data_IF_936137490316
#
_entry.id   IF_936137490316
#
_cell.length_a   1.000
_cell.length_b   1.000
_cell.length_c   1.000
_cell.angle_alpha   90.00
_cell.angle_beta   90.00
_cell.angle_gamma   90.00
#
_symmetry.space_group_name_H-M   'P 1'
#
loop_
_entity.id
_entity.type
_entity.pdbx_description
1 polymer ?
#
# COMPACT_ATOMS: atom_id res chain seq x y z
N UNK A 1 40.71 45.41 17.94
CA UNK A 1 40.34 45.34 19.50
C UNK A 1 40.34 44.33 19.17
N UNK A 2 40.44 43.67 20.38
CA UNK A 2 41.05 42.55 21.50
C UNK A 2 39.82 41.81 21.44
N UNK A 3 39.76 40.26 21.87
CA UNK A 3 39.04 39.59 22.43
C UNK A 3 39.68 38.30 23.05
N UNK A 4 40.40 37.59 24.30
CA UNK A 4 40.78 36.67 24.10
C UNK A 4 40.20 35.40 24.43
N UNK A 5 40.69 34.45 24.37
CA UNK A 5 40.16 33.02 24.98
C UNK A 5 39.96 32.74 26.06
N UNK A 6 39.02 32.00 26.65
CA UNK A 6 38.90 31.84 28.17
C UNK A 6 39.47 30.46 27.90
N UNK A 7 40.83 30.39 28.96
CA UNK A 7 41.00 28.79 29.13
C UNK A 7 40.46 28.41 30.75
N UNK A 8 39.90 27.53 30.41
CA UNK A 8 39.10 26.22 31.96
C UNK A 8 40.25 25.65 32.06
N UNK A 9 41.12 25.54 33.32
CA UNK A 9 42.21 24.73 33.99
C UNK A 9 41.40 23.43 34.67
N UNK A 10 41.59 22.03 34.18
CA UNK A 10 40.79 21.02 34.74
C UNK A 10 41.88 20.23 35.96
N UNK A 11 41.30 20.52 37.23
CA UNK A 11 42.81 19.98 37.77
C UNK A 11 42.15 18.58 38.26
N UNK A 12 43.31 17.78 38.20
CA UNK A 12 43.45 16.26 38.39
C UNK A 12 43.94 16.18 40.19
N UNK A 13 42.76 15.35 40.56
CA UNK A 13 43.02 14.87 41.99
C UNK A 13 42.89 13.54 41.70
N UNK A 14 44.34 12.57 41.95
CA UNK A 14 45.04 11.53 41.90
C UNK A 14 44.34 10.67 42.80
N UNK A 15 43.55 9.66 43.07
CA UNK A 15 43.18 9.01 44.41
C UNK A 15 43.91 7.16 44.02
N UNK A 16 45.03 6.98 44.76
CA UNK A 16 45.33 5.83 45.11
C UNK A 16 44.14 5.07 46.04
N UNK A 17 43.99 4.07 45.00
CA UNK A 17 42.94 3.19 45.45
C UNK A 17 43.92 1.37 45.71
N UNK A 18 43.91 1.34 47.13
CA UNK A 18 44.84 -0.21 46.97
C UNK A 18 43.79 -1.22 47.16
N UNK A 19 44.03 -2.64 46.14
CA UNK A 19 43.69 -3.68 44.89
C UNK A 19 43.60 -4.58 46.27
N UNK A 20 42.85 -5.03 46.85
CA UNK A 20 42.16 -6.83 47.43
C UNK A 20 41.49 -7.25 46.56
N UNK A 21 42.71 -8.13 45.88
CA UNK A 21 42.38 -9.04 44.92
C UNK A 21 41.62 -10.35 45.99
N UNK A 22 40.21 -10.06 45.89
CA UNK A 22 39.27 -11.10 46.53
C UNK A 22 38.62 -12.18 45.06
N UNK A 23 39.01 -13.68 45.15
CA UNK A 23 38.83 -14.22 43.69
C UNK A 23 37.56 -14.81 43.69
N UNK A 24 36.45 -13.79 43.30
CA UNK A 24 34.94 -14.87 42.86
C UNK A 24 34.62 -15.73 42.38
N UNK A 25 34.81 -16.79 42.62
CA UNK A 25 34.29 -18.09 40.71
C UNK A 25 32.80 -17.37 40.52
N UNK A 26 32.98 -16.99 39.51
CA UNK A 26 31.30 -16.65 39.14
C UNK A 26 31.34 -17.95 38.66
N UNK A 27 30.09 -18.63 38.97
CA UNK A 27 29.80 -19.63 37.68
C UNK A 27 28.67 -18.89 36.97
N UNK A 28 29.11 -19.53 35.93
CA UNK A 28 28.33 -19.38 34.38
C UNK A 28 27.23 -19.89 34.37
N UNK A 29 26.15 -18.55 34.60
CA UNK A 29 25.08 -18.94 34.36
C UNK A 29 24.76 -18.99 32.59
N UNK A 30 24.55 -19.77 31.91
CA UNK A 30 24.17 -20.21 30.48
C UNK A 30 22.66 -19.54 30.61
N UNK A 31 22.61 -18.43 29.38
CA UNK A 31 21.61 -17.29 29.15
C UNK A 31 20.63 -18.08 28.69
N UNK A 32 19.39 -18.28 29.21
CA UNK A 32 18.20 -19.33 29.15
C UNK A 32 17.75 -18.86 27.63
N UNK A 33 17.21 -19.82 26.52
CA UNK A 33 16.91 -19.52 25.31
C UNK A 33 15.36 -18.61 25.39
N UNK A 34 15.89 -17.24 24.76
CA UNK A 34 14.14 -16.40 24.84
C UNK A 34 13.18 -17.02 24.29
N UNK A 35 11.92 -17.16 24.66
CA UNK A 35 10.83 -17.98 23.70
C UNK A 35 10.78 -16.99 22.57
N UNK A 36 10.54 -17.88 21.51
CA UNK A 36 10.92 -17.73 20.10
C UNK A 36 9.36 -17.26 20.71
N UNK A 37 8.84 -15.55 20.30
CA UNK A 37 7.53 -15.31 20.00
C UNK A 37 6.37 -15.72 18.83
N UNK A 38 5.57 -16.93 19.61
CA UNK A 38 5.06 -17.07 18.78
C UNK A 38 4.02 -16.18 17.71
N UNK A 39 4.20 -16.59 16.27
CA UNK A 39 3.54 -16.06 15.26
C UNK A 39 2.01 -15.50 15.92
N UNK A 40 1.95 -14.46 15.87
CA UNK A 40 0.14 -14.05 16.16
C UNK A 40 -0.67 -14.88 14.77
N UNK A 41 -1.77 -15.19 15.26
CA UNK A 41 -2.53 -16.35 14.87
C UNK A 41 -3.64 -15.23 13.13
N UNK A 42 -2.86 -16.28 12.18
CA UNK A 42 -3.18 -15.63 10.93
C UNK A 42 -5.08 -15.30 11.11
N UNK A 43 -5.24 -13.92 10.90
CA UNK A 43 -6.54 -13.58 11.47
C UNK A 43 -7.34 -14.40 9.78
N UNK A 44 -8.35 -14.69 9.87
CA UNK A 44 -9.44 -15.55 9.00
C UNK A 44 -9.71 -13.73 8.12
N UNK A 45 -9.38 -14.11 6.59
CA UNK A 45 -10.16 -12.37 6.13
C UNK A 45 -11.81 -12.91 5.86
N UNK A 46 -12.35 -11.99 6.40
CA UNK A 46 -13.42 -11.61 6.62
C UNK A 46 -14.62 -11.96 5.20
N UNK A 47 -15.58 -12.76 5.39
CA UNK A 47 -16.26 -12.84 3.69
C UNK A 47 -16.82 -11.54 3.50
N UNK A 48 -16.59 -11.10 2.22
CA UNK A 48 -16.77 -10.12 1.68
C UNK A 48 -18.79 -9.83 1.15
N UNK A 49 -19.33 -8.72 1.45
CA UNK A 49 -20.79 -8.92 1.46
C UNK A 49 -20.89 -9.35 0.07
N UNK A 50 -22.15 -10.10 -0.48
CA UNK A 50 -22.42 -10.06 -1.55
C UNK A 50 -22.52 -9.10 -2.90
N UNK A 51 -22.28 -9.10 -3.85
CA UNK A 51 -21.91 -8.21 -4.61
C UNK A 51 -23.57 -8.38 -5.75
N UNK A 52 -23.61 -6.82 -6.32
CA UNK A 52 -24.52 -7.10 -7.42
C UNK A 52 -24.01 -7.55 -8.58
N UNK A 53 -24.96 -9.09 -9.20
CA UNK A 53 -24.01 -9.65 -10.31
C UNK A 53 -24.06 -9.11 -11.19
N UNK A 54 -24.55 -7.82 -11.72
CA UNK A 54 -24.42 -7.24 -12.68
C UNK A 54 -22.92 -6.76 -12.66
N UNK A 55 -22.40 -6.16 -11.35
CA UNK A 55 -21.27 -5.73 -11.22
C UNK A 55 -20.03 -6.57 -11.61
N UNK A 56 -20.14 -8.17 -11.40
CA UNK A 56 -18.89 -8.83 -11.59
C UNK A 56 -19.33 -9.62 -12.58
N UNK A 57 -20.39 -9.38 -13.47
CA UNK A 57 -20.45 -10.99 -14.28
C UNK A 57 -19.09 -10.95 -15.41
N UNK A 58 -18.74 -10.13 -15.55
CA UNK A 58 -17.67 -9.62 -17.02
C UNK A 58 -16.74 -9.25 -16.17
N UNK A 59 -15.71 -9.41 -16.81
CA UNK A 59 -14.22 -8.99 -16.82
C UNK A 59 -14.57 -7.54 -16.79
N UNK A 60 -15.40 -6.89 -18.05
CA UNK A 60 -15.29 -5.47 -18.41
C UNK A 60 -16.45 -4.62 -17.32
N UNK A 61 -17.58 -5.31 -16.63
CA UNK A 61 -18.75 -5.01 -15.84
C UNK A 61 -17.63 -4.53 -14.33
N UNK A 62 -16.88 -5.51 -14.03
CA UNK A 62 -15.75 -5.62 -12.40
C UNK A 62 -14.79 -4.40 -12.46
N UNK A 63 -13.94 -4.12 -14.01
CA UNK A 63 -13.46 -3.08 -13.96
C UNK A 63 -13.71 -1.63 -13.85
N UNK A 64 -15.60 -1.94 -14.43
CA UNK A 64 -16.05 -0.83 -14.86
C UNK A 64 -16.27 0.05 -13.23
N UNK A 65 -16.96 -0.97 -12.75
CA UNK A 65 -17.30 -1.42 -11.22
C UNK A 65 -16.44 -0.87 -10.18
N UNK A 66 -14.93 -1.29 -9.76
CA UNK A 66 -13.67 -1.04 -9.66
C UNK A 66 -13.34 0.70 -9.55
N UNK A 67 -13.64 1.29 -10.81
CA UNK A 67 -13.64 2.68 -10.99
C UNK A 67 -14.72 3.57 -10.60
N UNK A 68 -15.98 2.98 -10.99
CA UNK A 68 -16.85 3.65 -10.59
C UNK A 68 -16.80 3.97 -8.71
N UNK A 69 -16.63 2.88 -8.01
CA UNK A 69 -17.36 2.87 -6.93
C UNK A 69 -16.43 3.51 -6.11
N UNK A 70 -14.93 3.65 -6.31
CA UNK A 70 -14.09 4.71 -5.69
C UNK A 70 -14.24 6.17 -6.23
N UNK A 71 -14.89 6.89 -7.60
CA UNK A 71 -15.38 7.89 -7.56
C UNK A 71 -16.41 8.68 -7.57
N UNK A 72 -16.75 10.19 -7.22
CA UNK A 72 -17.23 10.69 -6.56
C UNK A 72 -16.98 12.28 -6.51
N UNK A 73 -17.61 12.94 -6.33
CA UNK A 73 -17.11 14.35 -5.14
C UNK A 73 -16.94 14.10 -3.40
N UNK A 74 -16.54 14.75 -3.06
CA UNK A 74 -16.01 15.13 -1.49
C UNK A 74 -16.94 14.20 -0.77
N UNK A 75 -17.01 13.39 -0.23
CA UNK A 75 -17.80 12.77 0.57
C UNK A 75 -17.65 11.05 0.99
N UNK A 76 -18.79 10.38 1.63
CA UNK A 76 -18.61 8.53 1.55
C UNK A 76 -18.75 8.24 0.22
N UNK A 77 -17.91 6.94 0.16
CA UNK A 77 -18.83 6.05 -0.99
C UNK A 77 -18.97 4.47 -0.43
N UNK A 78 -19.65 3.77 -1.20
CA UNK A 78 -20.19 2.76 -1.01
C UNK A 78 -19.25 1.81 -0.86
N UNK A 79 -18.74 1.60 0.36
CA UNK A 79 -17.26 0.45 0.64
C UNK A 79 -17.57 -0.98 0.57
N UNK A 80 -18.93 -1.13 1.19
CA UNK A 80 -19.50 -2.51 0.98
C UNK A 80 -19.66 -3.03 -0.84
N UNK A 81 -20.09 -2.59 -1.50
CA UNK A 81 -19.81 -2.44 -3.03
C UNK A 81 -18.66 -2.26 -3.40
N UNK A 82 -17.38 -2.27 -3.02
CA UNK A 82 -16.09 -1.93 -3.20
C UNK A 82 -15.69 -3.17 -2.53
N UNK A 83 -16.00 -3.72 -1.18
CA UNK A 83 -15.91 -5.09 -0.22
C UNK A 83 -16.26 -6.28 -0.94
N UNK A 84 -17.39 -5.75 -2.57
CA UNK A 84 -18.12 -7.03 -2.44
C UNK A 84 -17.38 -7.53 -4.20
N UNK A 85 -16.50 -6.53 -4.70
CA UNK A 85 -15.56 -6.90 -6.07
C UNK A 85 -14.31 -7.80 -5.59
N UNK A 86 -13.82 -7.92 -4.12
CA UNK A 86 -12.44 -8.35 -3.44
C UNK A 86 -12.54 -10.17 -3.08
N UNK A 87 -11.72 -10.93 -3.42
CA UNK A 87 -11.65 -12.42 -2.65
C UNK A 87 -11.18 -11.80 -1.55
N UNK A 88 -11.66 -12.89 -0.86
CA UNK A 88 -10.91 -12.93 0.56
C UNK A 88 -9.59 -13.31 0.46
N UNK A 89 -8.55 -12.07 1.06
CA UNK A 89 -6.89 -11.92 1.24
C UNK A 89 -6.46 -10.94 0.49
N UNK A 90 -7.37 -10.44 -0.82
CA UNK A 90 -6.77 -10.04 -1.48
C UNK A 90 -6.06 -8.81 -1.32
N UNK A 91 -5.23 -8.31 -2.49
CA UNK A 91 -4.14 -7.42 -1.98
C UNK A 91 -4.05 -6.09 -2.65
N UNK A 92 -3.77 -4.98 -2.53
CA UNK A 92 -3.69 -3.88 -2.58
C UNK A 92 -2.62 -2.94 -2.57
N UNK A 93 -1.80 -3.09 -3.66
CA UNK A 93 -0.30 -2.83 -3.87
C UNK A 93 0.00 -1.49 -4.32
N UNK A 94 0.06 -0.08 -3.71
CA UNK A 94 1.16 1.40 -4.28
C UNK A 94 2.23 1.23 -4.04
N UNK A 95 2.58 1.18 -5.67
CA UNK A 95 4.19 1.08 -5.41
C UNK A 95 4.92 2.43 -5.91
N UNK A 96 5.97 3.15 -5.62
CA UNK A 96 6.67 4.21 -6.32
C UNK A 96 7.42 4.53 -5.52
N UNK A 97 8.46 5.40 -5.53
CA UNK A 97 9.46 6.43 -4.67
C UNK A 97 8.75 7.12 -3.65
N UNK A 98 9.47 6.65 -2.43
CA UNK A 98 8.80 6.66 -0.96
C UNK A 98 10.21 8.46 -1.07
N UNK A 99 9.56 9.17 0.60
CA UNK A 99 10.41 10.58 0.64
C UNK A 99 11.62 10.67 0.43
N UNK A 100 12.16 9.31 0.93
CA UNK A 100 13.56 8.91 0.88
C UNK A 100 14.25 8.99 -0.48
N UNK A 101 13.32 8.51 -1.14
CA UNK A 101 13.84 8.17 -3.17
C UNK A 101 13.93 6.82 -3.51
N UNK A 102 13.93 6.07 -2.01
CA UNK A 102 14.35 4.72 -2.44
C UNK A 102 12.29 4.51 -3.15
N UNK A 103 12.67 3.34 -3.88
CA UNK A 103 11.54 2.82 -4.56
C UNK A 103 10.63 1.67 -3.34
N UNK A 104 9.49 1.44 -3.10
CA UNK A 104 8.79 0.36 -2.69
C UNK A 104 7.60 0.42 -2.46
N UNK A 105 6.96 -1.20 -1.78
CA UNK A 105 5.28 -1.18 -1.78
C UNK A 105 5.44 -1.43 -0.74
N UNK A 106 3.73 -1.06 -0.82
CA UNK A 106 3.01 -1.31 0.54
C UNK A 106 2.13 -2.26 -0.11
N UNK A 107 1.92 -3.45 0.55
CA UNK A 107 0.61 -4.10 0.82
C UNK A 107 -0.35 -4.01 1.83
N UNK A 108 -1.00 -3.68 1.03
CA UNK A 108 -2.56 -3.57 1.88
C UNK A 108 -3.66 -4.68 1.65
N UNK A 109 -4.25 -4.48 3.04
CA UNK A 109 -5.34 -5.78 3.22
C UNK A 109 -6.85 -4.35 2.27
N UNK A 110 -8.07 -5.40 1.88
CA UNK A 110 -9.18 -4.28 1.13
C UNK A 110 -9.54 -3.25 2.40
N UNK A 111 -9.37 -3.61 3.50
CA UNK A 111 -9.99 -2.58 4.81
C UNK A 111 -9.08 -1.72 5.09
N UNK A 112 -7.92 -2.24 4.81
CA UNK A 112 -6.39 -1.06 4.87
C UNK A 112 -6.63 0.20 3.55
N UNK A 113 -6.99 -0.44 2.81
CA UNK A 113 -7.11 0.70 1.67
C UNK A 113 -8.40 1.58 2.10
N UNK A 114 -9.69 0.72 2.32
CA UNK A 114 -10.86 1.63 2.94
C UNK A 114 -10.80 2.69 3.92
N UNK A 115 -10.02 2.32 4.98
CA UNK A 115 -9.97 3.23 6.06
C UNK A 115 -8.80 4.76 5.40
N UNK A 116 -7.62 3.91 4.72
CA UNK A 116 -6.71 5.29 4.19
C UNK A 116 -7.73 5.70 3.46
N UNK A 117 -8.11 5.28 1.95
CA UNK A 117 -8.79 6.48 1.15
C UNK A 117 -10.27 7.17 1.63
N UNK A 118 -10.99 6.46 2.63
CA UNK A 118 -12.25 6.59 3.04
C UNK A 118 -11.61 7.99 3.59
N UNK A 119 -11.11 7.87 4.37
CA UNK A 119 -10.67 9.68 5.31
C UNK A 119 -9.89 11.09 4.32
N UNK A 120 -9.73 10.06 3.08
CA UNK A 120 -9.37 11.25 1.96
C UNK A 120 -10.47 11.46 1.39
N UNK A 121 -11.15 10.48 0.64
CA UNK A 121 -12.79 11.01 -0.33
C UNK A 121 -13.71 11.57 0.38
N UNK A 122 -13.71 11.38 1.82
CA UNK A 122 -14.22 12.54 2.31
C UNK A 122 -14.70 13.91 2.22
N UNK A 123 -13.11 14.10 2.44
CA UNK A 123 -12.64 15.57 2.19
C UNK A 123 -12.43 16.02 0.98
N UNK A 124 -12.19 15.25 -0.25
CA UNK A 124 -11.92 15.32 -1.31
C UNK A 124 -12.71 14.92 -2.56
N UNK A 125 -12.99 15.51 -3.66
CA UNK A 125 -13.40 14.62 -4.96
C UNK A 125 -12.17 13.90 -5.22
N UNK A 126 -12.88 12.79 -6.01
CA UNK A 126 -11.79 11.73 -6.70
C UNK A 126 -12.94 11.25 -7.57
N UNK A 127 -12.06 11.42 -8.64
CA UNK A 127 -12.98 10.61 -9.95
C UNK A 127 -11.74 10.21 -10.63
N UNK A 128 -11.70 8.72 -10.83
CA UNK A 128 -10.75 7.78 -11.19
C UNK A 128 -11.33 6.92 -12.66
N UNK A 129 -10.91 6.97 -14.06
CA UNK A 129 -11.30 6.21 -14.83
C UNK A 129 -10.15 5.11 -15.81
N UNK A 130 -10.38 4.48 -16.49
CA UNK A 130 -9.77 3.38 -17.06
C UNK A 130 -9.41 4.38 -18.50
N UNK A 131 -8.54 4.51 -18.92
CA UNK A 131 -8.52 5.07 -20.66
C UNK A 131 -7.70 4.25 -21.64
N UNK A 132 -7.46 3.00 -21.29
CA UNK A 132 -6.80 2.24 -22.00
C UNK A 132 -6.46 0.67 -20.85
N UNK A 133 -6.28 -0.60 -21.90
CA UNK A 133 -6.12 -1.18 -21.35
C UNK A 133 -5.42 -2.64 -22.05
N UNK A 134 -4.44 -3.69 -21.57
CA UNK A 134 -3.96 -4.88 -22.42
C UNK A 134 -4.51 -5.42 -21.00
N UNK A 135 -4.84 -7.39 -22.15
CA UNK A 135 -5.71 -7.74 -21.25
C UNK A 135 -4.72 -9.45 -21.70
N UNK A 136 -4.57 -10.30 -20.85
CA UNK A 136 -4.06 -12.02 -20.86
C UNK A 136 -5.16 -12.49 -20.09
N UNK A 137 -5.49 -13.63 -20.55
CA UNK A 137 -6.51 -14.43 -20.19
C UNK A 137 -6.09 -16.08 -20.27
N UNK A 138 -6.45 -16.76 -19.05
CA UNK A 138 -6.12 -18.37 -19.24
C UNK A 138 -6.75 -19.12 -18.30
N UNK A 139 -7.86 -20.16 -18.80
CA UNK A 139 -8.98 -20.26 -17.87
C UNK A 139 -9.51 -19.68 -17.09
N UNK A 140 -9.40 -19.75 -15.67
CA UNK A 140 -10.26 -19.09 -14.86
C UNK A 140 -9.42 -17.94 -14.26
N UNK A 141 -8.22 -17.39 -14.72
CA UNK A 141 -7.36 -16.43 -14.32
C UNK A 141 -7.56 -15.45 -16.10
N UNK A 142 -7.30 -13.85 -15.46
CA UNK A 142 -6.81 -12.68 -15.97
C UNK A 142 -5.92 -12.14 -15.54
N UNK A 143 -5.49 -11.22 -16.10
CA UNK A 143 -4.43 -9.92 -15.66
C UNK A 143 -4.62 -9.19 -16.76
N UNK A 144 -4.70 -7.70 -16.37
CA UNK A 144 -5.18 -6.41 -17.00
C UNK A 144 -4.02 -5.81 -16.43
N UNK A 145 -3.24 -4.73 -17.59
CA UNK A 145 -2.20 -3.62 -17.19
C UNK A 145 -3.51 -2.63 -17.58
N UNK A 146 -4.16 -2.30 -16.83
CA UNK A 146 -5.00 -0.92 -16.80
C UNK A 146 -4.83 0.53 -16.40
N UNK A 147 -4.91 1.69 -17.80
CA UNK A 147 -3.61 2.34 -17.87
C UNK A 147 -4.98 3.28 -17.35
N UNK A 148 -5.14 4.17 -16.06
CA UNK A 148 -5.69 5.21 -15.50
C UNK A 148 -5.41 6.69 -15.31
N UNK A 149 -6.47 7.55 -15.36
CA UNK A 149 -6.34 9.06 -15.11
C UNK A 149 -7.77 8.91 -13.88
N UNK A 150 -6.64 9.89 -12.98
CA UNK A 150 -7.75 10.52 -11.44
C UNK A 150 -7.57 11.94 -11.84
N UNK A 151 -9.04 12.57 -11.07
CA UNK A 151 -9.38 13.96 -11.15
C UNK A 151 -9.49 14.08 -9.97
N UNK A 152 -9.87 15.57 -9.17
CA UNK A 152 -10.43 16.20 -8.39
C UNK A 152 -12.33 16.57 -8.69
N UNK A 153 -11.91 16.81 -10.07
CA UNK A 153 -13.44 17.15 -10.49
C UNK A 153 -14.03 16.09 -11.92
N UNK A 154 -14.79 15.90 -11.85
CA UNK A 154 -14.87 15.36 -13.20
C UNK A 154 -14.87 15.47 -14.80
N UNK A 155 -15.35 16.92 -14.66
CA UNK A 155 -14.72 17.67 -16.07
C UNK A 155 -13.18 18.50 -15.32
N UNK A 156 -12.68 18.41 -14.66
CA UNK A 156 -10.80 19.06 -14.49
C UNK A 156 -10.41 18.54 -15.86
N UNK A 157 -9.80 20.02 -16.50
CA UNK A 157 -9.13 19.49 -17.71
C UNK A 157 -7.91 18.69 -17.97
N UNK A 158 -7.36 18.47 -17.08
CA UNK A 158 -6.15 17.90 -16.66
C UNK A 158 -6.40 16.62 -15.41
N UNK A 159 -5.70 15.41 -15.51
CA UNK A 159 -5.27 14.75 -14.33
C UNK A 159 -4.52 14.94 -13.74
N UNK A 160 -4.93 14.98 -12.43
CA UNK A 160 -3.46 15.12 -11.22
C UNK A 160 -2.71 14.46 -11.48
N UNK A 161 -3.06 12.46 -11.46
CA UNK A 161 -2.44 11.60 -11.88
C UNK A 161 -2.95 10.52 -12.93
N UNK A 162 -1.90 9.57 -13.86
CA UNK A 162 -2.20 9.03 -14.27
C UNK A 162 -0.94 7.69 -13.84
N UNK A 163 -1.42 6.38 -14.35
CA UNK A 163 -0.49 5.41 -13.94
C UNK A 163 -1.31 4.22 -14.87
N UNK A 164 -0.24 3.06 -14.01
CA UNK A 164 -1.45 1.48 -14.76
C UNK A 164 -1.63 1.03 -13.52
N UNK A 165 -2.84 0.42 -13.32
CA UNK A 165 -3.04 -0.85 -12.35
C UNK A 165 -2.96 -2.08 -13.02
N UNK A 166 -1.71 -2.97 -12.51
CA UNK A 166 -1.89 -4.38 -12.54
C UNK A 166 -2.91 -5.01 -11.94
N UNK A 167 -3.71 -5.97 -12.21
CA UNK A 167 -4.84 -6.26 -11.88
C UNK A 167 -5.03 -7.78 -12.26
N UNK A 168 -5.25 -8.68 -11.41
CA UNK A 168 -5.49 -9.98 -11.28
C UNK A 168 -6.77 -10.14 -11.01
N UNK A 169 -7.60 -10.92 -11.56
CA UNK A 169 -8.69 -11.35 -11.47
C UNK A 169 -8.57 -13.14 -11.50
N UNK A 170 -9.81 -13.37 -10.95
CA UNK A 170 -10.17 -14.93 -11.11
C UNK A 170 -11.57 -15.06 -11.18
N UNK A 171 -12.06 -16.04 -12.12
CA UNK A 171 -13.31 -16.25 -12.02
C UNK A 171 -13.81 -17.74 -11.80
N UNK A 172 -14.81 -17.56 -10.53
CA UNK A 172 -14.87 -18.79 -9.63
C UNK A 172 -16.29 -19.71 -10.35
N UNK A 173 -16.45 -19.44 -11.67
CA UNK A 173 -17.68 -20.45 -12.58
C UNK A 173 -19.11 -19.65 -12.04
N UNK A 174 -19.12 -18.52 -11.61
CA UNK A 174 -20.51 -17.61 -11.24
C UNK A 174 -20.11 -16.05 -11.47
N UNK A 175 -18.45 -15.73 -10.99
CA UNK A 175 -18.63 -14.21 -11.27
C UNK A 175 -17.09 -14.26 -11.33
N UNK A 176 -16.43 -13.01 -11.30
CA UNK A 176 -15.12 -12.67 -11.41
C UNK A 176 -14.95 -12.04 -9.78
N UNK A 177 -13.68 -12.30 -9.84
CA UNK A 177 -12.99 -11.55 -8.65
C UNK A 177 -12.16 -10.96 -8.52
N UNK A 178 -11.58 -9.31 -8.25
CA UNK A 178 -10.12 -9.35 -7.86
C UNK A 178 -9.09 -9.66 -6.58
N UNK A 179 -8.24 -10.34 -7.22
CA UNK A 179 -7.27 -10.62 -6.46
C UNK A 179 -5.89 -9.98 -6.08
N UNK A 180 -6.03 -8.98 -6.70
CA UNK A 180 -4.65 -8.27 -6.33
C UNK A 180 -4.83 -6.99 -7.39
N UNK A 181 -4.38 -5.63 -7.05
CA UNK A 181 -3.96 -5.22 -7.47
C UNK A 181 -3.10 -4.11 -7.36
N UNK A 182 -1.80 -3.95 -8.10
CA UNK A 182 -0.80 -3.72 -8.04
C UNK A 182 -0.55 -2.41 -8.85
N UNK A 183 -0.19 -1.11 -8.26
CA UNK A 183 -0.03 0.12 -9.20
C UNK A 183 0.85 1.04 -8.95
N UNK A 184 1.52 1.55 -9.80
CA UNK A 184 2.32 2.76 -9.72
C UNK A 184 1.75 3.85 -11.02
N UNK A 185 2.14 4.62 -10.35
CA UNK A 185 1.76 6.15 -10.87
C UNK A 185 2.96 6.98 -11.56
N UNK A 186 2.59 7.48 -12.73
CA UNK A 186 3.49 7.56 -13.65
C UNK A 186 4.26 9.06 -13.14
N UNK A 187 5.47 8.99 -13.35
CA UNK A 187 6.59 10.57 -13.01
C UNK A 187 7.34 10.69 -13.67
N UNK A 188 8.01 11.46 -13.92
CA UNK A 188 9.49 11.99 -14.74
C UNK A 188 10.30 11.03 -15.58
N UNK A 189 10.55 10.32 -14.53
CA UNK A 189 11.61 8.96 -15.08
C UNK A 189 10.57 8.07 -15.69
N UNK A 190 9.39 8.04 -14.99
CA UNK A 190 8.82 6.28 -15.94
C UNK A 190 7.29 6.87 -16.31
N UNK A 191 7.50 7.95 -17.49
CA UNK A 191 6.24 8.56 -18.22
C UNK A 191 5.34 7.27 -18.65
N UNK A 192 4.41 7.21 -19.20
CA UNK A 192 3.10 6.40 -19.09
C UNK A 192 4.10 6.16 -21.02
N UNK A 193 4.31 4.81 -21.33
CA UNK A 193 4.72 3.82 -23.03
C UNK A 193 3.35 4.21 -23.86
N UNK A 194 3.91 4.59 -24.71
CA UNK A 194 2.43 4.98 -25.93
C UNK A 194 1.77 3.78 -25.72
N UNK A 195 1.84 2.72 -26.02
CA UNK A 195 1.47 1.20 -25.81
C UNK A 195 0.26 1.32 -25.13
N UNK A 196 0.38 1.97 -23.49
CA UNK A 196 -0.46 1.78 -23.04
C UNK A 196 -1.40 2.97 -22.92
N UNK A 197 -1.03 3.86 -23.62
CA UNK A 197 -2.50 4.78 -23.95
C UNK A 197 -3.18 4.71 -25.48
N UNK A 198 -3.29 3.88 -25.84
CA UNK A 198 -4.08 3.51 -27.43
C UNK A 198 -5.08 2.26 -26.61
N UNK A 199 -6.19 2.46 -26.82
CA UNK A 199 -7.22 1.67 -26.66
C UNK A 199 -7.19 -0.17 -27.86
#
# INVERSE_FOLDING_TARGET
>A
MNTRPFLVTMNFRLFVLIAITGTIMTRGQTPSPTPASQPAPAQTPATPPPADPADVATIDSTIATLYDVISGPAGKRNWDRFRSLFLPGARLIPTGPRQTGEVGARVLTVEDYVQRAGGRFEKEGFFEREVARRIETFGNIAHLFSTYESRHAKDDAKPFQRGINSIQLMNDGKRWWVVTIFWQGEDEKNPLPEKYLKK
#
